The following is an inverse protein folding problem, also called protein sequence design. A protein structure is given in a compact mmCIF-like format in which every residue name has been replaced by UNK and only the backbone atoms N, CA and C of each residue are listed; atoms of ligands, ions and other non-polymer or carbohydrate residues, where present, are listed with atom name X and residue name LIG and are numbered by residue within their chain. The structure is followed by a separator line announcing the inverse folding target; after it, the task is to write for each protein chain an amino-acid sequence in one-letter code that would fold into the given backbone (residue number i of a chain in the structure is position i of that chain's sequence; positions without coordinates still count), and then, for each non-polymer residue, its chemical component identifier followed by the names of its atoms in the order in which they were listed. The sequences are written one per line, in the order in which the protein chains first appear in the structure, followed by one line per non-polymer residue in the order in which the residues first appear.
data_IF_702729318944
#
_entry.id   IF_702729318944
#
_cell.length_a   1.000
_cell.length_b   1.000
_cell.length_c   1.000
_cell.angle_alpha   90.00
_cell.angle_beta   90.00
_cell.angle_gamma   90.00
#
_symmetry.space_group_name_H-M   'P 1'
#
loop_
_entity.id
_entity.type
_entity.pdbx_description
1 polymer ?
#
# COMPACT_ATOMS: atom_id res chain seq x y z
N UNK A 1 -23.08 -6.78 -6.78
CA UNK A 1 -21.76 -6.33 -5.84
C UNK A 1 -20.94 -5.72 -6.55
N UNK A 2 -20.29 -4.54 -6.54
CA UNK A 2 -19.35 -4.18 -7.31
C UNK A 2 -18.43 -4.51 -6.99
N UNK A 3 -17.16 -5.04 -7.96
CA UNK A 3 -15.94 -5.79 -7.99
C UNK A 3 -14.68 -4.77 -7.07
N UNK A 4 -13.85 -5.21 -6.42
CA UNK A 4 -13.09 -4.54 -5.44
C UNK A 4 -11.91 -3.43 -6.32
N UNK A 5 -12.11 -2.21 -6.28
CA UNK A 5 -11.25 -1.44 -7.09
C UNK A 5 -9.46 -1.93 -6.94
N UNK A 6 -9.33 -1.80 -8.15
CA UNK A 6 -7.41 -2.29 -7.67
C UNK A 6 -6.34 -1.38 -7.88
N UNK A 7 -6.19 -0.32 -7.05
CA UNK A 7 -5.11 1.05 -7.11
C UNK A 7 -3.43 0.08 -7.07
N UNK A 8 -3.08 0.01 -8.27
CA UNK A 8 -1.28 -0.46 -8.39
C UNK A 8 -0.37 0.84 -8.24
N UNK A 9 0.32 0.65 -7.43
CA UNK A 9 1.19 1.71 -7.20
C UNK A 9 2.87 0.91 -7.08
N UNK A 10 3.84 2.21 -7.77
CA UNK A 10 4.46 2.09 -8.10
C UNK A 10 5.32 2.51 -6.51
N UNK A 11 5.53 1.81 -5.33
CA UNK A 11 6.82 2.22 -4.68
C UNK A 11 8.27 2.92 -4.29
N UNK A 12 8.52 2.62 -5.29
CA UNK A 12 10.32 2.36 -5.13
C UNK A 12 10.47 3.84 -5.48
N UNK A 13 9.81 4.69 -6.47
CA UNK A 13 9.89 5.55 -6.51
C UNK A 13 9.71 7.03 -5.52
N UNK A 14 10.83 8.41 -5.44
CA UNK A 14 10.46 9.26 -4.46
C UNK A 14 11.91 9.52 -4.17
N UNK A 15 12.36 10.89 -2.67
CA UNK A 15 13.54 11.13 -2.23
C UNK A 15 12.97 9.94 -0.60
N UNK A 16 11.50 9.82 -0.62
CA UNK A 16 11.37 9.26 1.33
C UNK A 16 11.20 7.42 0.75
N UNK A 17 11.05 7.07 -0.61
CA UNK A 17 11.04 6.00 -1.02
C UNK A 17 9.78 5.03 -0.58
N UNK A 18 9.91 3.57 -0.05
CA UNK A 18 8.79 2.54 -0.26
C UNK A 18 8.00 2.83 1.12
N UNK A 19 8.91 3.26 2.05
CA UNK A 19 8.48 3.43 3.31
C UNK A 19 7.43 4.39 3.65
N UNK A 20 7.48 5.74 2.98
CA UNK A 20 5.76 6.34 2.88
C UNK A 20 5.03 6.18 2.47
N UNK A 21 5.15 5.13 1.04
CA UNK A 21 4.15 4.28 0.23
C UNK A 21 2.97 3.55 1.27
N UNK A 22 3.82 2.67 2.08
CA UNK A 22 3.40 1.60 2.71
C UNK A 22 2.25 2.25 3.77
N UNK A 23 3.12 3.28 4.59
CA UNK A 23 2.66 4.32 5.62
C UNK A 23 1.48 4.93 5.01
N UNK A 24 1.22 5.64 4.32
CA UNK A 24 0.27 5.91 3.11
C UNK A 24 -0.78 4.84 3.24
N UNK A 25 -0.75 3.86 2.46
CA UNK A 25 -1.49 3.28 2.35
C UNK A 25 -2.27 2.10 3.82
N UNK A 26 -1.65 2.36 4.53
CA UNK A 26 -1.48 1.82 6.21
C UNK A 26 -2.86 3.01 6.35
N UNK A 27 -2.67 3.87 6.30
CA UNK A 27 -3.52 5.34 6.68
C UNK A 27 -5.11 5.27 6.25
N UNK A 28 -5.07 4.74 4.67
CA UNK A 28 -6.17 5.15 3.76
C UNK A 28 -7.44 3.74 4.21
N UNK A 29 -6.60 2.64 5.01
CA UNK A 29 -6.92 1.08 5.28
C UNK A 29 -7.76 1.52 6.10
N UNK A 30 -6.93 2.45 7.10
CA UNK A 30 -7.60 2.79 8.73
C UNK A 30 -8.96 3.96 8.42
N UNK A 31 -8.90 5.13 7.86
CA UNK A 31 -9.43 5.66 7.60
C UNK A 31 -11.07 5.49 6.86
N UNK A 32 -11.02 4.39 5.12
CA UNK A 32 -11.83 3.93 4.56
C UNK A 32 -12.77 2.23 4.85
N UNK A 33 -12.26 2.03 5.99
CA UNK A 33 -13.32 0.36 6.05
C UNK A 33 -14.15 -0.23 5.32
N UNK A 34 -14.83 0.98 5.07
CA UNK A 34 -16.47 0.82 4.08
C UNK A 34 -15.89 0.35 2.79
N UNK A 35 -14.70 0.68 2.13
CA UNK A 35 -14.58 0.79 0.78
C UNK A 35 -13.09 -0.20 1.15
N UNK A 36 -13.31 -1.18 0.27
CA UNK A 36 -12.13 -2.56 0.48
C UNK A 36 -11.61 -2.01 -0.84
N UNK A 37 -10.85 -1.46 -1.23
CA UNK A 37 -9.83 -0.80 -2.41
C UNK A 37 -8.56 -2.29 -1.86
N UNK A 38 -8.63 -2.65 -3.14
CA UNK A 38 -7.10 -3.52 -2.61
C UNK A 38 -5.90 -2.96 -3.58
N UNK A 39 -5.07 -2.54 -2.63
CA UNK A 39 -3.22 -2.24 -3.70
C UNK A 39 -2.72 -2.76 -4.05
N UNK A 40 -1.96 -3.22 -5.13
CA UNK A 40 -0.88 -3.64 -5.86
C UNK A 40 0.49 -2.81 -5.86
N UNK A 41 0.86 -3.37 -4.76
CA UNK A 41 2.23 -3.05 -4.56
C UNK A 41 3.62 -2.59 -5.45
N UNK A 42 3.96 -1.91 -6.33
CA UNK A 42 5.03 -2.66 -7.03
C UNK A 42 6.69 -2.34 -6.62
N UNK A 43 7.99 -3.33 -6.52
CA UNK A 43 8.67 -3.03 -5.89
C UNK A 43 9.96 -3.79 -5.94
N UNK A 44 11.29 -3.78 -4.69
CA UNK A 44 11.50 -4.86 -4.65
C UNK A 44 11.02 -5.54 -3.06
N UNK A 45 10.37 -6.82 -3.41
CA UNK A 45 10.08 -7.62 -2.24
C UNK A 45 10.66 -7.66 -1.30
N UNK A 46 12.19 -8.26 -1.19
CA UNK A 46 12.63 -8.12 -0.35
C UNK A 46 12.49 -6.52 0.81
N UNK A 47 12.68 -5.55 0.17
CA UNK A 47 12.49 -4.09 0.59
C UNK A 47 10.98 -4.15 1.16
N UNK A 48 9.85 -4.29 0.68
CA UNK A 48 8.35 -4.10 0.41
C UNK A 48 7.78 -4.89 1.87
N UNK A 49 8.19 -6.24 2.00
CA UNK A 49 7.28 -7.70 2.49
C UNK A 49 7.52 -7.22 4.34
N UNK A 50 9.14 -6.64 4.68
CA UNK A 50 9.23 -6.43 5.76
C UNK A 50 8.17 -4.87 6.70
N UNK A 51 8.03 -4.20 5.62
CA UNK A 51 7.46 -2.93 5.76
C UNK A 51 6.12 -3.28 5.58
N UNK A 52 5.41 -3.68 4.71
CA UNK A 52 3.85 -5.07 5.00
C UNK A 52 3.35 -5.37 6.15
N UNK A 53 4.81 -5.84 6.45
CA UNK A 53 4.15 -6.90 7.88
C UNK A 53 3.91 -5.47 8.90
N UNK A 54 5.51 -4.82 9.63
CA UNK A 54 4.99 -3.91 10.12
C UNK A 54 3.89 -2.81 10.09
N UNK A 55 3.33 -3.01 9.18
CA UNK A 55 1.45 -2.04 8.96
C UNK A 55 0.56 -2.83 9.90
N UNK A 56 -0.12 -1.86 10.43
CA UNK A 56 -1.03 -2.54 12.02
C UNK A 56 -2.43 -2.60 11.40
#
# INVERSE_FOLDING_TARGET
MSQPETVSVDAMGGDHGPRIIIEGIDVVLKRRPNISPRFLVHGDEAVLAPLVAAAS
#
